data_IF_514659211179
#
_entry.id   IF_514659211179
#
_cell.length_a   1.000
_cell.length_b   1.000
_cell.length_c   1.000
_cell.angle_alpha   90.00
_cell.angle_beta   90.00
_cell.angle_gamma   90.00
#
_symmetry.space_group_name_H-M   'P 1'
#
loop_
_entity.id
_entity.type
_entity.pdbx_description
1 polymer ?
#
# COMPACT_ATOMS: atom_id res chain seq x y z
N UNK A 1 -1.41 -8.44 -20.59
CA UNK A 1 0.00 -8.09 -20.76
C UNK A 1 0.26 -7.67 -19.43
N UNK A 2 1.74 -8.23 -18.91
CA UNK A 2 2.57 -7.78 -17.99
C UNK A 2 3.27 -6.18 -17.77
N UNK A 3 3.07 -5.67 -16.78
CA UNK A 3 4.37 -4.13 -17.00
C UNK A 3 5.60 -4.33 -17.04
N UNK A 4 6.29 -3.77 -17.64
CA UNK A 4 6.86 -3.83 -18.05
C UNK A 4 8.63 -2.82 -17.56
N UNK A 5 7.64 -1.76 -16.73
CA UNK A 5 8.56 -0.91 -15.85
C UNK A 5 8.08 -0.89 -14.72
N UNK A 6 8.83 0.01 -14.02
CA UNK A 6 8.85 -0.03 -12.31
C UNK A 6 7.63 1.24 -12.16
N UNK A 7 7.63 2.37 -13.18
CA UNK A 7 6.64 3.08 -13.64
C UNK A 7 5.29 3.17 -14.10
N UNK A 8 5.02 2.08 -14.22
CA UNK A 8 3.86 1.27 -14.57
C UNK A 8 2.88 1.67 -13.60
N UNK A 9 2.02 2.01 -13.07
CA UNK A 9 1.40 1.97 -11.90
C UNK A 9 0.38 1.16 -11.45
N UNK A 10 0.39 0.45 -10.62
CA UNK A 10 -0.41 -0.69 -10.43
C UNK A 10 -2.10 -0.17 -9.76
N UNK A 11 -3.05 -0.92 -10.48
CA UNK A 11 -4.45 -0.50 -10.18
C UNK A 11 -4.97 -1.41 -8.99
N UNK A 12 -4.49 -2.44 -8.69
CA UNK A 12 -4.97 -3.02 -7.56
C UNK A 12 -3.93 -3.63 -5.97
N UNK A 13 -4.60 -4.25 -4.65
CA UNK A 13 -3.70 -4.76 -4.31
C UNK A 13 -2.55 -5.75 -4.56
N UNK A 14 -3.13 -6.79 -5.66
CA UNK A 14 -2.30 -7.99 -6.42
C UNK A 14 -0.91 -6.99 -6.83
N UNK A 15 -1.66 -6.11 -8.15
CA UNK A 15 -0.41 -5.53 -8.61
C UNK A 15 0.63 -4.66 -8.07
N UNK A 16 0.21 -4.20 -6.62
CA UNK A 16 1.00 -3.47 -5.92
C UNK A 16 1.86 -4.35 -5.16
N UNK A 17 1.53 -5.42 -4.25
CA UNK A 17 2.08 -6.68 -4.04
C UNK A 17 3.37 -7.07 -5.01
N UNK A 18 2.70 -7.25 -6.39
CA UNK A 18 3.83 -8.06 -7.52
C UNK A 18 4.83 -6.73 -7.95
N UNK A 19 4.52 -5.12 -7.58
CA UNK A 19 5.46 -4.26 -8.02
C UNK A 19 6.33 -3.77 -7.27
N UNK A 20 6.35 -4.66 -5.43
CA UNK A 20 7.25 -4.49 -4.55
C UNK A 20 8.32 -6.18 -4.45
N UNK A 21 7.41 -6.61 -5.40
CA UNK A 21 8.74 -8.11 -5.84
C UNK A 21 9.38 -7.65 -6.83
N UNK A 22 8.69 -6.68 -7.89
CA UNK A 22 9.85 -6.69 -8.87
C UNK A 22 10.82 -5.64 -8.30
N UNK A 23 10.48 -4.81 -7.52
CA UNK A 23 11.24 -3.89 -6.97
C UNK A 23 12.18 -4.44 -6.50
N UNK A 24 12.03 -5.63 -5.43
CA UNK A 24 13.54 -6.30 -4.54
C UNK A 24 13.71 -6.64 -5.46
N UNK A 25 13.79 -7.64 -6.95
CA UNK A 25 14.61 -7.69 -8.18
C UNK A 25 15.39 -8.96 -7.14
N UNK A 26 16.42 -8.99 -8.20
CA UNK A 26 17.99 -10.38 -7.55
C UNK A 26 18.56 -9.69 -6.56
N UNK A 27 18.77 -8.34 -6.58
CA UNK A 27 19.66 -7.56 -5.43
C UNK A 27 18.74 -6.50 -4.00
N UNK A 28 17.77 -7.38 -3.55
CA UNK A 28 16.76 -7.01 -2.92
C UNK A 28 18.20 -5.80 -1.91
N UNK A 29 18.35 -6.18 -1.81
CA UNK A 29 19.78 -4.96 -0.33
C UNK A 29 19.75 -4.30 -0.92
N UNK A 30 20.60 -4.01 -2.45
CA UNK A 30 20.88 -2.50 -3.33
C UNK A 30 19.44 -2.12 -3.82
N UNK A 31 18.56 -2.93 -4.27
CA UNK A 31 17.38 -2.11 -4.94
C UNK A 31 16.20 -1.21 -3.86
N UNK A 32 16.42 -1.86 -2.43
CA UNK A 32 15.40 -1.29 -1.42
C UNK A 32 16.18 0.05 -0.92
N UNK A 33 17.36 -0.24 -0.23
CA UNK A 33 18.25 0.85 -0.38
C UNK A 33 18.14 1.84 -0.93
N UNK A 34 18.33 1.62 -2.23
CA UNK A 34 18.24 3.06 -3.28
C UNK A 34 17.02 3.67 -3.38
N UNK A 35 15.50 2.49 -3.14
CA UNK A 35 14.14 2.87 -3.32
C UNK A 35 14.13 3.73 -1.94
N UNK A 36 14.69 3.02 -0.85
CA UNK A 36 14.43 3.66 0.76
C UNK A 36 14.95 5.17 0.36
N UNK A 37 16.15 5.60 -0.10
CA UNK A 37 16.90 6.60 0.11
C UNK A 37 16.14 7.64 -1.11
N UNK A 38 15.47 7.24 -1.97
CA UNK A 38 14.57 8.13 -3.00
C UNK A 38 12.98 8.56 -2.38
N UNK A 39 12.30 7.65 -1.69
CA UNK A 39 11.09 7.98 -0.64
C UNK A 39 11.53 9.07 0.17
N UNK A 40 12.72 8.88 0.91
CA UNK A 40 13.40 10.00 2.34
C UNK A 40 13.37 11.42 1.46
N UNK A 41 14.31 11.19 0.33
CA UNK A 41 14.27 12.39 -0.30
C UNK A 41 12.94 13.24 -0.37
N UNK A 42 12.16 12.58 -0.96
CA UNK A 42 10.93 12.76 -1.53
C UNK A 42 9.85 13.48 -0.28
N UNK A 43 9.99 12.69 1.01
CA UNK A 43 9.69 13.00 1.52
C UNK A 43 10.23 14.14 2.64
N UNK A 44 11.23 14.15 3.13
CA UNK A 44 12.20 14.98 4.17
C UNK A 44 11.91 16.28 3.98
N UNK A 45 11.75 16.97 2.72
CA UNK A 45 11.93 18.31 2.44
C UNK A 45 10.33 18.98 1.48
N UNK A 46 9.36 18.03 2.44
CA UNK A 46 8.07 18.33 1.88
C UNK A 46 6.98 18.97 2.85
N UNK A 47 6.96 20.37 3.07
CA UNK A 47 6.34 21.32 3.98
C UNK A 47 5.06 20.42 4.12
N UNK A 48 4.50 20.53 5.35
CA UNK A 48 3.10 20.29 5.64
C UNK A 48 2.38 21.44 4.91
N UNK A 49 1.05 20.79 4.60
CA UNK A 49 0.17 21.23 3.20
C UNK A 49 0.12 20.25 1.96
N UNK A 50 -0.17 21.23 0.85
CA UNK A 50 -0.26 20.55 -0.15
C UNK A 50 0.99 20.95 -1.32
N UNK A 51 1.69 19.94 -1.72
CA UNK A 51 2.62 20.14 -3.25
C UNK A 51 2.09 19.11 -3.69
N UNK A 52 1.94 19.43 -5.23
CA UNK A 52 2.35 19.15 -6.32
C UNK A 52 3.44 18.13 -6.78
N UNK A 53 2.97 16.77 -7.16
CA UNK A 53 4.49 16.12 -7.62
C UNK A 53 3.49 15.70 -8.68
N UNK A 54 4.08 16.57 -10.24
CA UNK A 54 3.06 15.36 -11.06
C UNK A 54 3.16 13.84 -11.74
N UNK A 55 4.36 13.58 -11.23
CA UNK A 55 4.79 11.96 -11.44
C UNK A 55 3.14 11.17 -10.27
N UNK A 56 3.31 11.79 -9.18
CA UNK A 56 2.52 11.38 -8.13
C UNK A 56 0.81 11.21 -8.04
N UNK A 57 0.16 12.50 -9.03
CA UNK A 57 -0.91 12.67 -8.99
C UNK A 57 -1.78 11.73 -10.15
N UNK A 58 -0.72 11.49 -11.03
CA UNK A 58 -1.57 10.33 -11.68
C UNK A 58 -1.88 8.91 -11.02
N UNK A 59 -1.05 8.60 -10.05
CA UNK A 59 -0.48 7.34 -9.32
C UNK A 59 -2.23 7.78 -7.98
N UNK A 60 -2.08 8.85 -7.15
CA UNK A 60 -2.99 9.23 -6.73
C UNK A 60 -4.54 9.07 -7.46
N UNK A 61 -4.87 9.30 -8.50
CA UNK A 61 -5.89 9.46 -8.92
C UNK A 61 -6.44 7.81 -9.27
N UNK A 62 -5.12 6.96 -9.55
CA UNK A 62 -5.32 5.71 -9.58
C UNK A 62 -5.63 4.82 -8.14
N UNK A 63 -4.86 5.57 -7.38
CA UNK A 63 -5.52 4.62 -5.90
C UNK A 63 -6.60 5.04 -5.12
N UNK A 64 -7.35 6.67 -5.62
CA UNK A 64 -8.45 6.64 -5.55
C UNK A 64 -9.58 5.89 -5.65
N UNK A 65 -9.38 5.91 -7.00
CA UNK A 65 -10.37 5.01 -8.16
C UNK A 65 -10.27 3.13 -7.47
N UNK A 66 -9.08 2.96 -7.22
CA UNK A 66 -9.47 1.27 -5.88
C UNK A 66 -10.00 1.72 -4.97
N UNK A 67 -9.46 2.36 -3.77
CA UNK A 67 -10.78 3.12 -2.74
C UNK A 67 -11.93 3.14 -3.10
N UNK A 68 -12.31 3.58 -4.09
CA UNK A 68 -13.82 4.16 -4.47
C UNK A 68 -14.34 2.51 -5.10
N UNK A 69 -13.89 1.15 -5.18
CA UNK A 69 -14.43 -0.11 -5.55
C UNK A 69 -15.86 -0.32 -4.21
N UNK A 70 -16.89 -0.92 -5.21
CA UNK A 70 -18.06 -0.54 -4.16
C UNK A 70 -17.59 -1.56 -2.88
N UNK A 71 -16.60 -2.90 -3.13
CA UNK A 71 -16.31 -3.70 -1.92
C UNK A 71 -15.47 -3.13 -0.65
N UNK A 72 -14.77 -1.92 -0.80
CA UNK A 72 -13.86 -1.51 -0.43
C UNK A 72 -14.53 0.28 0.37
N UNK A 73 -15.21 0.66 -0.64
CA UNK A 73 -15.51 2.33 -0.38
C UNK A 73 -16.26 2.79 0.91
N UNK A 74 -17.15 1.60 1.40
CA UNK A 74 -17.87 1.85 2.30
C UNK A 74 -17.03 1.04 3.96
N UNK A 75 -16.22 1.35 3.78
CA UNK A 75 -15.24 0.47 5.16
C UNK A 75 -14.82 2.17 5.50
N UNK A 76 -14.95 2.03 7.04
CA UNK A 76 -14.57 2.89 7.76
C UNK A 76 -13.50 4.24 7.41
N UNK A 77 -12.08 3.40 7.03
CA UNK A 77 -10.85 3.52 6.89
C UNK A 77 -10.91 3.99 5.27
N UNK A 78 -11.49 3.11 4.59
CA UNK A 78 -11.66 3.68 2.98
C UNK A 78 -12.22 4.85 2.91
N UNK A 79 -13.52 5.17 3.96
CA UNK A 79 -14.36 5.97 3.97
C UNK A 79 -13.24 7.64 4.50
N UNK A 80 -12.24 7.12 5.29
CA UNK A 80 -11.74 8.60 5.98
C UNK A 80 -10.51 8.70 5.23
N UNK A 81 -10.23 8.01 4.43
CA UNK A 81 -8.90 7.81 3.10
C UNK A 81 -9.58 9.10 2.21
N UNK A 82 -10.70 8.66 1.71
CA UNK A 82 -11.17 8.99 0.67
C UNK A 82 -11.79 10.77 0.62
N UNK A 83 -11.87 10.87 2.12
CA UNK A 83 -12.02 12.07 2.54
C UNK A 83 -10.98 12.76 1.72
N UNK A 84 -9.42 12.76 2.47
CA UNK A 84 -8.83 13.01 2.07
C UNK A 84 -8.20 13.74 0.94
N UNK A 85 -8.30 12.82 -0.66
CA UNK A 85 -8.51 13.37 -1.75
C UNK A 85 -9.51 14.19 -2.20
N UNK A 86 -10.04 14.43 -1.39
CA UNK A 86 -11.21 15.92 -2.00
C UNK A 86 -11.09 16.97 -1.18
N UNK A 87 -10.07 17.25 0.26
CA UNK A 87 -10.22 18.39 0.47
C UNK A 87 -8.54 18.51 0.71
N UNK A 88 -7.55 19.12 0.89
CA UNK A 88 -6.72 19.69 1.23
C UNK A 88 -6.31 20.21 2.36
N UNK A 89 -5.58 19.22 3.14
CA UNK A 89 -4.99 19.45 4.54
C UNK A 89 -4.84 20.36 5.08
N UNK A 90 -5.44 20.98 5.72
CA UNK A 90 -5.62 22.28 6.35
C UNK A 90 -4.84 22.50 7.82
N UNK A 91 -3.66 23.55 7.33
CA UNK A 91 -2.49 23.66 7.89
C UNK A 91 -2.54 23.64 9.68
N UNK A 92 -3.46 24.15 10.10
CA UNK A 92 -4.04 24.52 11.52
C UNK A 92 -4.90 23.63 12.34
N UNK A 93 -5.02 22.04 11.70
CA UNK A 93 -5.88 20.95 12.00
C UNK A 93 -5.32 20.59 13.63
N UNK A 94 -4.08 20.83 13.80
CA UNK A 94 -3.25 20.00 14.95
C UNK A 94 -4.37 20.27 16.18
N UNK A 95 -4.61 21.57 16.44
CA UNK A 95 -5.47 21.65 17.78
C UNK A 95 -6.87 21.29 17.67
N UNK A 96 -7.54 21.08 16.49
CA UNK A 96 -8.77 20.00 16.41
C UNK A 96 -8.80 18.69 16.56
N UNK A 97 -7.77 18.10 15.87
CA UNK A 97 -7.30 16.18 15.59
C UNK A 97 -7.29 15.81 16.51
N UNK A 98 -6.31 16.81 18.01
CA UNK A 98 -6.36 15.71 19.06
C UNK A 98 -8.07 16.04 20.54
N UNK A 99 -8.99 16.61 19.76
CA UNK A 99 -10.18 16.20 20.05
C UNK A 99 -11.17 15.20 19.15
N UNK A 100 -10.31 14.71 18.03
CA UNK A 100 -11.24 13.40 17.42
C UNK A 100 -10.79 12.57 17.33
N UNK A 101 -10.15 12.37 18.77
CA UNK A 101 -9.73 10.78 18.80
C UNK A 101 -9.43 9.51 18.26
N UNK A 102 -8.82 10.01 17.06
CA UNK A 102 -8.35 8.48 16.28
C UNK A 102 -7.41 9.30 14.91
N UNK A 103 -6.59 10.46 15.19
CA UNK A 103 -5.47 11.07 13.94
C UNK A 103 -4.00 10.23 14.45
N UNK A 104 -3.29 9.90 12.89
CA UNK A 104 -2.14 9.70 13.43
C UNK A 104 -1.04 10.73 13.25
N UNK A 105 -0.28 10.67 13.76
CA UNK A 105 1.09 12.04 13.91
C UNK A 105 1.33 12.41 12.57
N UNK A 106 1.58 11.62 11.58
CA UNK A 106 1.25 11.24 10.21
C UNK A 106 -0.11 11.97 9.50
N UNK A 107 -0.85 11.99 9.98
CA UNK A 107 -1.69 12.78 9.61
C UNK A 107 -1.84 14.49 9.05
N UNK A 108 -0.51 15.39 9.76
CA UNK A 108 -1.08 16.69 10.12
C UNK A 108 0.74 16.74 9.96
N UNK A 109 1.55 16.09 10.37
CA UNK A 109 2.93 16.85 10.55
C UNK A 109 3.65 15.75 9.54
N UNK A 110 5.07 16.92 9.30
CA UNK A 110 6.32 15.52 8.65
C UNK A 110 6.99 14.66 9.71
N UNK A 111 6.34 13.74 9.50
CA UNK A 111 7.05 12.78 10.45
C UNK A 111 8.51 12.29 10.19
N UNK A 112 9.12 12.76 9.07
CA UNK A 112 10.46 12.52 8.85
C UNK A 112 10.98 13.65 9.91
N UNK A 113 10.47 14.81 9.41
CA UNK A 113 11.30 16.01 10.64
C UNK A 113 11.18 15.55 12.32
N UNK A 114 9.44 15.61 12.29
CA UNK A 114 8.98 15.32 13.90
C UNK A 114 9.73 14.35 14.63
N UNK A 115 9.83 13.21 13.91
CA UNK A 115 10.47 12.12 14.62
C UNK A 115 11.79 11.87 14.52
N UNK A 116 12.88 12.85 13.61
CA UNK A 116 13.75 12.50 13.46
C UNK A 116 14.35 11.51 12.79
N UNK A 117 13.43 11.33 11.83
CA UNK A 117 13.40 9.85 11.11
C UNK A 117 14.48 9.95 10.28
N UNK A 118 15.52 8.95 9.77
CA UNK A 118 16.97 8.94 9.45
C UNK A 118 16.23 8.28 7.79
N UNK A 119 17.59 8.18 7.02
CA UNK A 119 17.21 7.93 5.51
C UNK A 119 17.45 6.12 6.24
N UNK A 120 18.43 5.53 6.97
CA UNK A 120 18.62 4.02 7.39
C UNK A 120 16.81 3.35 7.94
N UNK A 121 16.33 4.71 8.44
CA UNK A 121 14.70 4.28 9.07
C UNK A 121 13.48 3.62 7.73
N UNK A 122 13.65 4.71 7.30
CA UNK A 122 12.92 4.49 6.19
C UNK A 122 12.96 3.30 5.10
N UNK A 123 14.38 2.88 4.79
CA UNK A 123 15.16 2.06 4.03
C UNK A 123 14.35 0.87 4.75
N UNK A 124 15.10 0.31 6.32
CA UNK A 124 15.02 -0.90 7.25
C UNK A 124 13.09 -0.78 7.36
N UNK A 125 12.14 -0.08 7.41
CA UNK A 125 10.95 0.20 7.74
C UNK A 125 10.21 -0.63 6.27
N UNK A 126 10.88 -0.08 4.78
CA UNK A 126 10.42 -0.33 3.63
C UNK A 126 10.84 -2.25 3.27
N UNK A 127 11.69 -2.63 4.33
CA UNK A 127 12.56 -4.25 3.51
C UNK A 127 11.67 -4.70 4.77
N UNK A 128 10.85 -4.68 5.93
CA UNK A 128 9.79 -5.03 6.60
C UNK A 128 8.22 -4.85 6.05
N UNK A 129 7.85 -4.02 5.36
CA UNK A 129 6.68 -4.41 4.49
C UNK A 129 7.00 -5.08 3.10
N UNK A 130 8.15 -4.76 2.73
CA UNK A 130 8.37 -5.60 1.25
C UNK A 130 7.92 -7.27 1.95
N UNK A 131 8.71 -7.07 2.79
CA UNK A 131 9.44 -8.68 3.13
C UNK A 131 7.47 -9.78 3.90
N UNK A 132 6.80 -8.56 4.29
CA UNK A 132 5.24 -8.98 4.78
C UNK A 132 4.64 -9.25 3.55
N UNK A 133 4.57 -8.55 2.23
CA UNK A 133 3.93 -8.58 1.31
C UNK A 133 4.09 -10.34 0.35
N UNK A 134 5.72 -9.88 0.42
CA UNK A 134 6.56 -11.26 -0.05
C UNK A 134 5.64 -12.37 0.88
N UNK A 135 5.75 -12.74 1.82
CA UNK A 135 5.12 -13.65 3.13
C UNK A 135 3.77 -13.95 2.79
N UNK A 136 2.96 -12.66 2.64
CA UNK A 136 1.64 -12.67 2.26
C UNK A 136 1.34 -13.67 1.00
N UNK A 137 2.10 -13.30 0.08
CA UNK A 137 1.71 -13.86 -1.10
C UNK A 137 2.03 -15.22 -1.29
N UNK A 138 3.39 -15.62 -0.97
CA UNK A 138 3.56 -16.81 -0.89
C UNK A 138 2.54 -17.97 -0.06
N UNK A 139 2.22 -17.24 0.62
CA UNK A 139 0.47 -18.48 1.00
C UNK A 139 -1.02 -18.77 0.53
N UNK A 140 -1.09 -17.30 -0.11
CA UNK A 140 -2.39 -17.33 -1.06
C UNK A 140 -2.22 -17.60 -2.42
N UNK A 141 -1.36 -17.40 -3.11
CA UNK A 141 -0.93 -18.00 -4.38
C UNK A 141 -1.08 -19.49 -4.98
N UNK A 142 -1.68 -19.30 -5.88
CA UNK A 142 -1.79 -21.22 -6.38
C UNK A 142 -0.11 -21.10 -7.20
N UNK A 143 0.76 -21.87 -6.90
CA UNK A 143 2.08 -21.59 -7.26
C UNK A 143 1.59 -21.98 -8.64
N UNK A 144 1.20 -22.66 -9.30
CA UNK A 144 1.09 -23.40 -10.98
C UNK A 144 0.24 -22.24 -11.57
N UNK A 145 -0.55 -21.18 -11.37
CA UNK A 145 -1.21 -20.38 -11.78
C UNK A 145 -1.50 -19.28 -11.56
N UNK A 146 -0.58 -18.34 -11.04
CA UNK A 146 -0.43 -17.52 -10.46
C UNK A 146 0.72 -16.30 -11.14
N UNK A 147 -0.08 -15.68 -11.80
CA UNK A 147 0.78 -14.66 -13.19
C UNK A 147 1.31 -13.25 -12.41
N UNK A 148 2.30 -12.95 -12.38
CA UNK A 148 2.89 -12.16 -11.89
C UNK A 148 2.23 -10.82 -12.32
N UNK A 149 1.77 -9.70 -12.18
CA UNK A 149 1.44 -8.37 -13.05
C UNK A 149 2.77 -7.50 -13.53
N UNK A 150 4.16 -8.25 -13.13
CA UNK A 150 5.49 -7.21 -13.86
C UNK A 150 5.94 -8.44 -14.11
N UNK A 151 6.80 -7.69 -15.16
CA UNK A 151 7.66 -8.91 -16.25
C UNK A 151 8.83 -8.97 -15.12
N UNK A 152 9.86 -10.09 -16.05
CA UNK A 152 11.19 -9.65 -15.18
C UNK A 152 12.14 -8.77 -15.99
N UNK A 153 11.59 -7.84 -16.89
CA UNK A 153 11.94 -6.41 -17.28
C UNK A 153 11.90 -5.29 -16.57
N UNK A 154 10.88 -5.40 -15.62
CA UNK A 154 10.42 -4.40 -14.80
C UNK A 154 11.45 -4.37 -13.47
N UNK A 155 12.78 -4.06 -13.74
CA UNK A 155 13.62 -4.51 -12.48
C UNK A 155 13.90 -2.56 -12.47
N UNK A 156 14.40 -1.92 -11.03
CA UNK A 156 15.16 -0.83 -10.18
C UNK A 156 16.02 -0.65 -11.82
N UNK A 157 17.30 -1.06 -12.23
CA UNK A 157 18.44 -0.77 -13.15
C UNK A 157 17.73 -0.40 -14.48
N UNK A 158 16.52 -0.73 -15.06
CA UNK A 158 15.79 -0.34 -16.52
C UNK A 158 14.81 0.85 -15.94
N UNK A 159 13.95 0.89 -14.90
CA UNK A 159 12.92 1.50 -14.61
C UNK A 159 13.15 2.69 -14.06
N UNK A 160 14.41 2.81 -12.69
CA UNK A 160 14.36 3.85 -11.53
C UNK A 160 15.45 4.24 -11.73
N UNK A 161 16.65 3.54 -11.83
CA UNK A 161 18.39 4.24 -12.17
C UNK A 161 18.30 5.53 -12.15
N UNK A 162 17.36 6.06 -13.35
CA UNK A 162 17.98 6.87 -14.21
C UNK A 162 16.98 8.27 -13.48
N UNK A 163 15.72 8.00 -13.02
CA UNK A 163 14.91 8.43 -12.19
C UNK A 163 14.18 8.37 -10.72
N UNK A 164 15.02 7.78 -10.06
CA UNK A 164 14.48 6.97 -8.87
C UNK A 164 12.95 7.97 -8.47
N UNK A 165 13.38 9.39 -8.51
CA UNK A 165 11.96 10.17 -7.81
C UNK A 165 11.14 10.05 -8.56
N UNK A 166 10.76 9.23 -9.83
CA UNK A 166 9.80 8.46 -10.45
C UNK A 166 8.98 7.49 -9.75
N UNK A 167 9.75 6.58 -9.22
CA UNK A 167 9.56 5.40 -8.82
C UNK A 167 9.14 5.62 -7.08
N UNK A 168 9.78 6.66 -6.67
CA UNK A 168 9.29 7.04 -5.26
C UNK A 168 8.17 7.44 -5.07
N UNK A 169 7.46 8.28 -6.02
CA UNK A 169 6.39 9.38 -6.42
C UNK A 169 5.34 8.14 -6.90
N UNK A 170 5.50 6.58 -7.25
CA UNK A 170 5.17 5.26 -7.71
C UNK A 170 4.65 4.54 -6.47
N UNK A 171 5.58 4.38 -5.10
CA UNK A 171 5.58 3.82 -4.03
C UNK A 171 4.32 4.64 -2.93
N UNK A 172 4.48 6.26 -2.85
CA UNK A 172 3.87 6.88 -1.89
C UNK A 172 2.57 6.81 -2.82
N UNK A 173 2.18 6.90 -4.08
CA UNK A 173 0.93 6.72 -4.93
C UNK A 173 0.07 5.80 -4.47
N UNK A 174 0.81 4.18 -3.99
CA UNK A 174 0.09 3.14 -4.63
C UNK A 174 0.02 2.90 -2.65
N UNK A 175 0.84 3.61 -1.44
CA UNK A 175 0.71 3.20 -0.39
C UNK A 175 -0.65 3.22 -0.06
N UNK A 176 -1.85 4.23 0.12
CA UNK A 176 -2.88 4.44 0.26
C UNK A 176 -3.64 2.94 -0.27
N UNK A 177 -3.22 2.64 -1.04
CA UNK A 177 -4.07 1.48 -2.05
C UNK A 177 -3.33 0.29 -0.81
N UNK A 178 -1.91 0.12 -1.41
CA UNK A 178 -2.10 -0.95 -0.56
C UNK A 178 -2.54 -0.88 1.04
N UNK A 179 -2.21 0.16 1.51
CA UNK A 179 -3.07 -0.01 3.00
C UNK A 179 -4.37 -0.71 3.10
N UNK A 180 -5.18 0.17 2.37
CA UNK A 180 -6.67 -0.35 2.33
C UNK A 180 -6.67 -1.42 1.90
N UNK A 181 -6.35 -1.85 0.77
CA UNK A 181 -6.46 -3.50 0.46
C UNK A 181 -6.10 -4.42 1.67
N UNK A 182 -4.45 -4.44 1.80
CA UNK A 182 -4.85 -5.27 3.67
C UNK A 182 -5.55 -5.06 4.33
N UNK A 183 -6.01 -3.79 4.96
CA UNK A 183 -7.32 -3.21 5.86
C UNK A 183 -7.99 -4.57 5.60
N UNK A 184 -8.13 -4.02 4.73
CA UNK A 184 -9.71 -4.70 3.99
C UNK A 184 -10.01 -6.39 3.93
N UNK A 185 -8.56 -6.92 3.85
CA UNK A 185 -8.76 -8.17 3.91
C UNK A 185 -8.63 -8.71 5.27
N UNK A 186 -8.02 -7.93 5.88
CA UNK A 186 -7.81 -7.98 7.74
C UNK A 186 -9.49 -8.27 7.83
N UNK A 187 -10.39 -7.56 7.71
CA UNK A 187 -11.83 -6.74 8.22
C UNK A 187 -12.43 -7.94 7.81
N UNK A 188 -12.49 -8.40 6.41
CA UNK A 188 -13.62 -9.10 6.04
C UNK A 188 -12.99 -10.28 6.22
N UNK A 189 -11.91 -10.87 6.60
CA UNK A 189 -11.14 -12.39 7.15
C UNK A 189 -12.09 -12.24 8.86
N UNK A 190 -11.66 -11.34 9.39
CA UNK A 190 -12.34 -11.29 11.11
C UNK A 190 -13.83 -11.47 10.93
N UNK A 191 -13.89 -10.80 10.25
CA UNK A 191 -15.76 -11.25 9.89
C UNK A 191 -15.87 -12.36 9.77
N UNK A 192 -15.85 -13.06 8.25
CA UNK A 192 -15.64 -14.51 8.01
C UNK A 192 -15.57 -15.42 9.05
N UNK A 193 -14.60 -15.27 10.11
CA UNK A 193 -14.28 -16.19 11.56
C UNK A 193 -15.89 -16.00 12.66
N UNK A 194 -15.59 -14.24 12.81
CA UNK A 194 -16.58 -14.20 13.95
C UNK A 194 -17.88 -14.59 13.51
N UNK A 195 -18.23 -14.67 12.55
CA UNK A 195 -19.72 -14.76 12.04
C UNK A 195 -20.05 -16.15 11.59
N UNK A 196 -18.66 -17.05 11.59
CA UNK A 196 -18.95 -18.77 11.21
C UNK A 196 -19.03 -18.97 10.21
N UNK A 197 -20.07 -20.02 9.49
CA UNK A 197 -20.36 -19.98 8.22
C UNK A 197 -21.40 -19.61 7.81
N UNK A 198 -21.62 -18.62 8.03
CA UNK A 198 -22.49 -17.29 7.40
C UNK A 198 -21.89 -17.40 5.82
N UNK A 199 -22.71 -17.62 5.08
CA UNK A 199 -22.82 -17.24 3.44
C UNK A 199 -22.50 -15.99 3.24
N UNK A 200 -23.01 -15.08 3.47
CA UNK A 200 -22.75 -13.15 3.29
C UNK A 200 -21.40 -13.44 3.71
N UNK A 201 -21.16 -13.76 5.09
CA UNK A 201 -19.50 -13.11 5.63
C UNK A 201 -18.26 -14.06 4.54
N UNK A 202 -18.46 -15.20 4.24
CA UNK A 202 -17.59 -16.15 3.27
C UNK A 202 -17.87 -15.19 2.05
N UNK A 203 -19.00 -14.56 1.48
CA UNK A 203 -18.99 -13.88 0.18
C UNK A 203 -18.47 -12.94 0.68
N UNK A 204 -18.61 -11.92 1.08
CA UNK A 204 -18.29 -10.76 1.37
C UNK A 204 -16.56 -10.84 1.31
N UNK A 205 -15.99 -11.91 1.87
CA UNK A 205 -14.63 -12.46 1.57
C UNK A 205 -13.83 -12.32 0.64
N UNK A 206 -14.61 -13.30 -0.42
CA UNK A 206 -14.50 -13.25 -1.89
C UNK A 206 -14.59 -12.31 -2.71
N UNK A 207 -15.29 -11.60 -2.37
CA UNK A 207 -15.85 -10.49 -3.38
C UNK A 207 -14.99 -9.11 -3.04
N UNK A 208 -14.32 -8.99 -1.74
CA UNK A 208 -13.13 -8.65 -1.76
C UNK A 208 -11.64 -8.47 -1.78
N UNK A 209 -11.44 -10.43 -1.81
CA UNK A 209 -10.39 -11.05 -2.87
C UNK A 209 -10.50 -10.51 -4.11
N UNK A 210 -11.72 -10.35 -4.78
CA UNK A 210 -11.69 -10.54 -6.43
C UNK A 210 -11.28 -9.13 -6.26
N UNK A 211 -11.94 -8.11 -5.73
CA UNK A 211 -11.46 -6.68 -5.64
C UNK A 211 -10.14 -5.52 -5.49
N UNK A 212 -9.22 -6.62 -4.49
CA UNK A 212 -8.07 -6.57 -4.55
C UNK A 212 -7.18 -6.83 -5.34
N UNK A 213 -8.16 -7.91 -6.27
CA UNK A 213 -7.32 -8.50 -7.71
C UNK A 213 -6.59 -9.81 -7.47
N UNK A 214 -6.68 -10.79 -6.15
CA UNK A 214 -7.12 -11.67 -6.23
C UNK A 214 -7.93 -12.86 -6.62
N UNK A 215 -7.82 -13.04 -8.38
CA UNK A 215 -9.16 -13.84 -8.77
C UNK A 215 -8.77 -15.49 -9.12
N UNK A 216 -9.84 -16.00 -8.84
CA UNK A 216 -9.52 -17.92 -9.14
C UNK A 216 -9.20 -17.88 -10.45
N UNK A 217 -8.28 -18.74 -11.39
CA UNK A 217 -7.44 -19.45 -10.41
C UNK A 217 -6.30 -19.08 -9.92
N UNK A 218 -5.61 -17.75 -9.86
CA UNK A 218 -4.87 -16.90 -9.83
C UNK A 218 -4.18 -17.11 -8.10
N UNK A 219 -5.52 -17.45 -7.60
CA UNK A 219 -4.82 -17.42 -6.00
C UNK A 219 -5.98 -19.01 -5.95
N UNK A 220 -5.07 -19.68 -4.35
CA UNK A 220 -5.85 -20.93 -3.88
C UNK A 220 -7.35 -20.99 -3.74
N UNK A 221 -7.86 -21.40 -4.27
CA UNK A 221 -9.17 -22.04 -4.01
C UNK A 221 -9.90 -22.17 -2.75
N UNK A 222 -10.92 -22.28 -2.37
CA UNK A 222 -11.43 -22.38 -1.05
C UNK A 222 -10.60 -21.47 0.24
N UNK A 223 -9.72 -20.56 0.05
CA UNK A 223 -9.43 -19.70 1.17
C UNK A 223 -9.80 -19.58 1.90
N UNK A 224 -10.21 -19.63 3.42
CA UNK A 224 -10.56 -18.98 4.38
C UNK A 224 -10.65 -18.35 5.23
N UNK A 225 -11.63 -17.45 6.17
CA UNK A 225 -10.68 -16.25 6.89
C UNK A 225 -9.71 -16.46 7.30
N UNK A 226 -9.37 -18.00 7.92
CA UNK A 226 -8.10 -18.19 8.84
C UNK A 226 -7.27 -17.76 8.42
N UNK A 227 -7.54 -18.63 6.96
CA UNK A 227 -6.00 -18.73 5.78
C UNK A 227 -5.70 -17.95 5.29
N UNK A 228 -6.69 -16.36 4.95
CA UNK A 228 -5.89 -14.73 4.93
C UNK A 228 -5.48 -14.57 5.97
N UNK A 229 -5.43 -14.44 7.17
CA UNK A 229 -5.39 -13.59 8.27
C UNK A 229 -4.15 -14.04 8.52
N UNK A 230 -4.13 -15.85 8.74
CA UNK A 230 -2.56 -16.16 8.52
C UNK A 230 -1.52 -15.89 7.67
N UNK A 231 -2.37 -16.18 6.67
CA UNK A 231 -1.24 -15.17 5.01
C UNK A 231 -0.47 -13.67 5.61
N UNK A 232 -1.59 -13.13 6.20
CA UNK A 232 -1.34 -11.79 7.16
C UNK A 232 -0.64 -11.97 8.08
N UNK A 233 -0.11 -12.45 8.43
CA UNK A 233 0.38 -12.28 9.86
C UNK A 233 1.95 -11.78 9.90
N UNK A 234 2.68 -11.88 9.35
CA UNK A 234 3.81 -10.91 8.69
C UNK A 234 3.34 -9.44 8.49
N UNK A 235 2.18 -9.02 8.51
CA UNK A 235 1.92 -7.93 8.04
C UNK A 235 1.20 -7.13 9.14
N UNK A 236 1.86 -6.94 10.53
CA UNK A 236 1.84 -6.18 11.82
C UNK A 236 1.08 -5.01 11.79
N UNK A 237 0.72 -4.85 12.78
CA UNK A 237 0.27 -3.17 13.06
C UNK A 237 1.42 -2.25 12.80
N UNK A 238 2.41 -2.22 12.88
CA UNK A 238 3.65 -1.90 12.56
C UNK A 238 4.19 -0.94 11.08
N UNK A 239 3.82 -2.21 10.33
CA UNK A 239 3.97 -2.65 8.97
C UNK A 239 2.99 -1.60 8.80
N UNK A 240 1.74 -2.33 9.08
CA UNK A 240 0.54 -1.33 8.35
C UNK A 240 0.50 0.56 8.80
N UNK A 241 1.37 0.98 9.87
CA UNK A 241 1.29 1.82 10.02
C UNK A 241 2.49 2.33 9.20
N UNK A 242 3.99 1.96 8.76
CA UNK A 242 4.50 2.45 7.75
C UNK A 242 3.79 2.57 6.52
N UNK A 243 3.42 1.46 5.62
CA UNK A 243 2.86 1.70 4.65
C UNK A 243 1.89 2.79 4.54
N UNK A 244 1.24 2.96 5.86
CA UNK A 244 0.33 4.15 5.78
C UNK A 244 0.87 5.83 5.82
N UNK A 245 2.04 5.17 6.56
CA UNK A 245 3.09 6.90 6.68
C UNK A 245 3.69 7.19 5.55
N UNK A 246 4.45 6.14 4.67
CA UNK A 246 4.70 5.87 3.29
C UNK A 246 3.78 6.88 2.51
N UNK A 247 2.63 7.18 2.38
CA UNK A 247 1.88 7.84 1.50
C UNK A 247 1.80 9.45 1.65
N UNK A 248 2.97 9.94 2.88
CA UNK A 248 2.69 11.15 2.83
C UNK A 248 1.70 12.09 3.12
N UNK A 249 1.00 11.70 3.64
CA UNK A 249 -0.25 12.12 3.70
C UNK A 249 -0.71 14.12 3.98
N UNK A 250 0.92 13.90 4.84
CA UNK A 250 1.04 15.56 5.33
C UNK A 250 1.20 16.58 4.26
N UNK A 251 1.69 16.28 3.03
CA UNK A 251 2.31 17.10 2.26
C UNK A 251 1.85 16.43 0.79
N UNK A 252 0.90 15.35 0.67
CA UNK A 252 0.27 15.70 -0.83
C UNK A 252 -1.53 15.27 -0.67
N UNK A 253 -2.13 15.13 0.27
CA UNK A 253 -3.28 15.18 0.28
C UNK A 253 -3.90 16.14 1.26
#
# INVERSE_FOLDING_TARGET
MAYTSLTDVPRNLKEGIDWLIALKGADAEKNLKAMGSAVYDLLADKPVGFTEVPALENVKRISKEFLEKPELKNQRSAKKLLKRYRAPMVKNLERFARYAGFNLESDYKNIIETRGVKPEDVVEDLFVAVYGCEKFLEKIKCPDKYESSYSSEATWESSCAQDPEACAAVLVGIAPMLYIGIRSLQDASRTAIWKGPSENAKKRLVDVLKAVGYEEPQRCAGLSGSDVLKALEAIDLHVLITIYEFAGFWAFY
#
